data_IF_023729436204
#
_entry.id   IF_023729436204
#
_cell.length_a   1.000
_cell.length_b   1.000
_cell.length_c   1.000
_cell.angle_alpha   90.00
_cell.angle_beta   90.00
_cell.angle_gamma   90.00
#
_symmetry.space_group_name_H-M   'P 1'
#
loop_
_entity.id
_entity.type
_entity.pdbx_description
1 polymer ?
#
# COMPACT_ATOMS: atom_id res chain seq x y z
N UNK A 1 -1.06 15.11 -37.39
CA UNK A 1 -2.48 14.97 -36.26
C UNK A 1 -2.54 13.14 -35.94
N UNK A 2 -2.59 12.55 -37.22
CA UNK A 2 -3.32 11.03 -36.44
C UNK A 2 -1.83 10.04 -35.84
N UNK A 3 -0.92 10.50 -35.47
CA UNK A 3 0.43 10.24 -34.98
C UNK A 3 0.37 10.57 -33.63
N UNK A 4 -0.11 12.10 -33.39
CA UNK A 4 0.10 12.29 -32.10
C UNK A 4 -1.52 11.74 -31.31
N UNK A 5 -2.60 11.73 -32.28
CA UNK A 5 -3.75 10.85 -31.57
C UNK A 5 -3.83 9.28 -31.21
N UNK A 6 -2.96 8.38 -31.84
CA UNK A 6 -2.57 7.22 -31.85
C UNK A 6 -1.37 7.12 -30.45
N UNK A 7 -0.71 7.90 -30.25
CA UNK A 7 0.08 7.54 -29.17
C UNK A 7 -0.25 8.28 -27.56
N UNK A 8 -1.41 9.17 -27.94
CA UNK A 8 -2.87 9.66 -26.75
C UNK A 8 -3.72 8.33 -26.57
N UNK A 9 -3.66 7.61 -27.36
CA UNK A 9 -4.47 6.41 -27.22
C UNK A 9 -4.03 5.34 -26.55
N UNK A 10 -2.66 5.07 -27.32
CA UNK A 10 -1.76 3.91 -26.34
C UNK A 10 -1.56 4.21 -24.58
N UNK A 11 -0.89 5.63 -24.90
CA UNK A 11 -0.81 5.80 -23.48
C UNK A 11 -2.05 5.44 -22.37
N UNK A 12 -2.85 6.03 -22.68
CA UNK A 12 -4.23 5.23 -22.03
C UNK A 12 -4.60 4.14 -21.72
N UNK A 13 -4.15 3.14 -22.63
CA UNK A 13 -4.14 1.67 -22.71
C UNK A 13 -3.27 1.44 -21.68
N UNK A 14 -1.94 1.74 -21.97
CA UNK A 14 -1.27 1.01 -20.90
C UNK A 14 -1.24 2.05 -19.32
N UNK A 15 -2.10 3.03 -19.49
CA UNK A 15 -2.11 3.26 -18.17
C UNK A 15 -3.73 2.23 -17.29
N UNK A 16 -4.32 2.18 -18.18
CA UNK A 16 -5.35 1.14 -17.68
C UNK A 16 -5.11 0.06 -17.30
N UNK A 17 -4.31 -0.90 -18.58
CA UNK A 17 -3.43 -2.66 -18.12
C UNK A 17 -2.63 -2.40 -16.91
N UNK A 18 -1.95 -1.12 -16.60
CA UNK A 18 -1.03 -0.99 -15.56
C UNK A 18 -2.25 -0.76 -14.11
N UNK A 19 -3.10 -0.17 -14.26
CA UNK A 19 -4.25 -0.40 -13.09
C UNK A 19 -4.76 -1.40 -12.52
N UNK A 20 -5.29 -2.31 -14.21
CA UNK A 20 -5.80 -3.35 -13.84
C UNK A 20 -4.73 -4.86 -13.17
N UNK A 21 -3.81 -4.52 -13.61
CA UNK A 21 -2.47 -5.95 -13.33
C UNK A 21 -2.16 -5.77 -12.07
N UNK A 22 -2.41 -4.27 -11.04
CA UNK A 22 -2.61 -4.24 -9.84
C UNK A 22 -3.48 -4.63 -9.42
N UNK A 23 -5.11 -4.32 -9.58
CA UNK A 23 -5.88 -4.88 -9.00
C UNK A 23 -5.71 -6.58 -9.15
N UNK A 24 -5.55 -7.01 -9.89
CA UNK A 24 -5.43 -8.56 -9.94
C UNK A 24 -4.28 -9.37 -9.69
N UNK A 25 -3.05 -8.82 -10.02
CA UNK A 25 -1.65 -9.25 -9.22
C UNK A 25 -1.80 -8.92 -7.22
N UNK A 26 -2.87 -8.31 -6.68
CA UNK A 26 -2.95 -8.47 -5.28
C UNK A 26 -3.04 -9.44 -4.91
N UNK A 27 -3.97 -10.04 -4.80
CA UNK A 27 -4.13 -11.46 -4.14
C UNK A 27 -2.83 -12.37 -4.31
N UNK A 28 -2.48 -12.38 -5.63
CA UNK A 28 -1.15 -12.83 -5.58
C UNK A 28 -0.14 -12.61 -5.13
N UNK A 29 0.22 -11.99 -4.34
CA UNK A 29 1.41 -11.28 -3.79
C UNK A 29 0.58 -12.04 -2.17
N UNK A 30 -0.12 -11.39 -2.15
CA UNK A 30 -0.70 -11.97 -0.93
C UNK A 30 -0.74 -13.57 -0.60
N UNK A 31 -1.17 -14.09 -1.26
CA UNK A 31 -1.05 -15.70 -1.35
C UNK A 31 0.51 -16.20 -1.24
N UNK A 32 1.34 -15.63 -2.22
CA UNK A 32 2.91 -15.22 -1.84
C UNK A 32 3.46 -15.60 -0.51
N UNK A 33 3.14 -14.16 -0.28
CA UNK A 33 3.24 -13.91 1.19
C UNK A 33 3.15 -14.75 2.49
N UNK A 34 1.95 -15.58 2.28
CA UNK A 34 1.17 -16.15 3.16
C UNK A 34 1.77 -17.78 3.03
N UNK A 35 2.57 -18.09 2.12
CA UNK A 35 2.78 -19.16 1.47
C UNK A 35 3.96 -19.31 2.61
N UNK A 36 5.13 -18.10 1.45
CA UNK A 36 6.22 -18.26 2.70
C UNK A 36 6.33 -18.14 4.01
N UNK A 37 5.31 -17.32 4.90
CA UNK A 37 5.26 -17.51 5.83
C UNK A 37 4.93 -19.08 6.93
N UNK A 38 4.15 -20.08 5.92
CA UNK A 38 3.73 -21.00 5.79
C UNK A 38 5.25 -22.00 6.04
N UNK A 39 6.10 -21.90 5.10
CA UNK A 39 7.57 -22.60 4.78
C UNK A 39 8.14 -22.27 6.22
N UNK A 40 7.99 -20.94 6.44
CA UNK A 40 9.01 -20.53 7.92
C UNK A 40 8.84 -21.78 9.32
N UNK A 41 7.10 -21.33 9.25
CA UNK A 41 6.89 -22.07 10.25
C UNK A 41 6.49 -23.20 10.03
N UNK A 42 7.19 -24.03 9.42
CA UNK A 42 6.79 -25.28 9.06
C UNK A 42 5.71 -26.21 9.25
N UNK A 43 4.71 -25.48 8.20
CA UNK A 43 3.34 -25.56 7.98
C UNK A 43 3.08 -25.97 6.75
N UNK A 44 2.16 -26.72 5.98
CA UNK A 44 1.80 -26.91 5.20
C UNK A 44 1.19 -25.39 4.32
N UNK A 45 1.62 -25.52 3.17
CA UNK A 45 1.70 -24.02 2.71
C UNK A 45 0.10 -24.03 1.84
N UNK A 46 -0.84 -22.91 1.57
CA UNK A 46 -1.80 -22.79 0.53
C UNK A 46 -1.52 -22.87 -0.73
N UNK A 47 -2.56 -23.32 -1.38
CA UNK A 47 -1.97 -23.10 -3.14
C UNK A 47 -1.63 -21.05 -3.29
N UNK A 48 -1.06 -20.95 -4.15
CA UNK A 48 -1.39 -19.24 -4.39
C UNK A 48 -2.43 -18.77 -4.98
N UNK A 49 -3.15 -19.37 -5.91
CA UNK A 49 -4.64 -18.98 -6.24
C UNK A 49 -5.58 -19.25 -4.96
N UNK A 50 -5.34 -19.29 -3.63
CA UNK A 50 -6.31 -19.72 -2.73
C UNK A 50 -7.01 -18.20 -2.33
N UNK A 51 -6.10 -17.23 -2.18
CA UNK A 51 -7.15 -15.49 -2.20
C UNK A 51 -8.34 -15.53 -3.09
N UNK A 52 -7.64 -15.69 -4.22
CA UNK A 52 -8.40 -15.78 -5.52
C UNK A 52 -10.08 -16.17 -5.14
N UNK A 53 -9.52 -17.65 -4.71
CA UNK A 53 -10.99 -18.48 -4.39
C UNK A 53 -11.26 -17.59 -2.96
N UNK A 54 -11.02 -17.48 -2.20
CA UNK A 54 -11.30 -16.51 -1.03
C UNK A 54 -12.70 -15.69 -1.50
N UNK A 55 -11.84 -14.53 -2.17
CA UNK A 55 -12.72 -13.54 -3.09
C UNK A 55 -13.44 -14.13 -3.86
N UNK A 56 -13.56 -14.60 -4.75
CA UNK A 56 -14.74 -15.45 -5.82
C UNK A 56 -15.97 -16.14 -4.82
N UNK A 57 -15.51 -16.67 -3.59
CA UNK A 57 -16.09 -17.89 -2.73
C UNK A 57 -17.58 -16.22 -2.06
N UNK A 58 -16.47 -15.26 -1.53
CA UNK A 58 -16.91 -13.98 -0.67
C UNK A 58 -18.15 -13.03 -1.62
N UNK A 59 -17.67 -12.69 -3.00
CA UNK A 59 -18.06 -12.26 -3.77
C UNK A 59 -19.86 -12.80 -4.28
N UNK A 60 -19.74 -14.50 -4.30
CA UNK A 60 -21.22 -14.88 -4.46
C UNK A 60 -21.97 -15.29 -3.54
N UNK A 61 -21.26 -14.57 -2.15
CA UNK A 61 -21.89 -14.91 -1.28
C UNK A 61 -22.93 -13.91 -0.45
N UNK A 62 -24.30 -14.10 -0.56
CA UNK A 62 -25.55 -12.28 -0.39
C UNK A 62 -24.64 -12.30 1.30
N UNK A 63 -24.55 -10.60 0.99
CA UNK A 63 -24.66 -10.12 2.51
C UNK A 63 -25.57 -10.00 3.42
N UNK A 64 -24.89 -10.71 4.70
CA UNK A 64 -25.68 -9.95 5.72
C UNK A 64 -25.93 -8.96 6.42
N UNK A 65 -26.91 -7.96 6.73
CA UNK A 65 -26.57 -6.62 7.07
C UNK A 65 -27.30 -6.54 8.13
N UNK A 66 -26.87 -5.88 8.93
CA UNK A 66 -27.22 -5.71 10.03
C UNK A 66 -28.52 -5.10 10.69
N UNK A 67 -29.85 -4.65 10.58
CA UNK A 67 -30.73 -3.72 10.85
C UNK A 67 -30.85 -2.44 11.06
N UNK A 68 -29.48 -1.74 12.09
CA UNK A 68 -29.13 -0.86 12.66
C UNK A 68 -28.34 -0.20 11.88
N UNK A 69 -27.90 -0.69 10.50
CA UNK A 69 -26.83 -0.24 9.80
C UNK A 69 -27.38 0.71 8.74
N UNK A 70 -26.70 1.66 8.46
CA UNK A 70 -26.80 2.95 7.94
C UNK A 70 -26.50 3.07 6.59
N UNK A 71 -27.05 3.78 5.51
CA UNK A 71 -26.54 3.74 3.83
C UNK A 71 -25.07 3.95 4.00
N UNK A 72 -24.45 4.77 5.05
CA UNK A 72 -22.81 4.77 5.55
C UNK A 72 -22.00 3.35 5.30
N UNK A 73 -22.51 2.18 5.98
CA UNK A 73 -22.04 0.81 6.41
C UNK A 73 -22.15 0.27 4.57
N UNK A 74 -23.43 0.50 4.32
CA UNK A 74 -23.48 -0.23 2.58
C UNK A 74 -22.76 0.26 1.85
N UNK A 75 -22.31 1.77 1.57
CA UNK A 75 -21.43 2.31 0.93
C UNK A 75 -19.70 2.13 0.77
N UNK A 76 -19.35 2.14 2.25
CA UNK A 76 -18.08 2.21 2.56
C UNK A 76 -17.35 1.39 2.13
N UNK A 77 -17.55 -0.25 1.88
CA UNK A 77 -17.02 -1.27 1.03
C UNK A 77 -15.96 -0.71 -0.49
N UNK A 78 -17.42 -0.37 -1.07
CA UNK A 78 -17.14 0.25 -2.33
C UNK A 78 -16.22 1.80 -2.95
N UNK A 79 -16.44 2.89 -1.54
CA UNK A 79 -15.60 3.57 -1.42
C UNK A 79 -14.12 3.60 -0.98
N UNK A 80 -13.91 2.38 0.16
CA UNK A 80 -12.36 1.93 0.19
C UNK A 80 -12.01 1.31 -0.63
N UNK A 81 -12.83 0.76 -1.63
CA UNK A 81 -11.86 -0.36 -2.43
C UNK A 81 -11.60 0.84 -3.74
N UNK A 82 -12.65 2.03 -4.08
CA UNK A 82 -12.40 2.48 -5.16
C UNK A 82 -11.24 3.25 -4.88
N UNK A 83 -11.43 3.91 -4.01
CA UNK A 83 -10.09 4.72 -3.19
C UNK A 83 -8.54 4.38 -3.33
N UNK A 84 -8.60 3.15 -3.02
CA UNK A 84 -7.56 1.81 -3.07
C UNK A 84 -7.05 1.85 -4.97
N UNK A 85 -8.25 1.57 -5.64
CA UNK A 85 -7.74 1.88 -6.79
C UNK A 85 -7.36 2.62 -7.92
N UNK A 86 -8.08 3.85 -7.25
CA UNK A 86 -7.32 5.57 -7.70
C UNK A 86 -6.34 5.85 -7.17
N UNK A 87 -5.75 5.48 -6.02
CA UNK A 87 -4.37 5.15 -5.78
C UNK A 87 -3.55 4.62 -6.36
N UNK A 88 -4.04 3.63 -6.66
CA UNK A 88 -3.37 2.64 -7.87
C UNK A 88 -2.60 3.20 -9.34
N UNK A 89 -3.55 3.93 -9.57
CA UNK A 89 -3.50 4.82 -10.83
C UNK A 89 -2.70 5.90 -10.89
N UNK A 90 -2.02 6.59 -9.83
CA UNK A 90 -1.13 7.54 -9.31
C UNK A 90 0.03 6.54 -9.20
N UNK A 91 0.40 5.34 -8.73
CA UNK A 91 1.82 5.02 -8.64
C UNK A 91 2.53 4.17 -9.73
N UNK A 92 3.32 4.70 -10.43
CA UNK A 92 3.89 3.57 -11.88
C UNK A 92 4.10 2.35 -10.92
N UNK A 93 4.23 1.58 -11.67
CA UNK A 93 4.01 -0.42 -11.61
C UNK A 93 5.16 -0.43 -11.94
N UNK A 94 4.95 -0.50 -13.87
CA UNK A 94 6.03 -0.45 -15.20
C UNK A 94 6.58 0.33 -15.58
N UNK A 95 5.60 1.79 -15.98
CA UNK A 95 5.97 2.34 -16.65
C UNK A 95 5.74 3.90 -16.09
N UNK A 96 7.06 5.07 -16.63
CA UNK A 96 6.76 6.42 -15.75
C UNK A 96 5.78 7.36 -16.40
N UNK A 97 6.46 7.32 -17.70
CA UNK A 97 5.05 8.87 -18.39
C UNK A 97 4.26 8.49 -19.24
N UNK A 98 3.11 7.81 -18.08
CA UNK A 98 1.83 8.23 -18.56
C UNK A 98 0.79 9.05 -18.50
N UNK A 99 -0.16 8.96 -18.99
CA UNK A 99 -0.98 10.45 -18.99
C UNK A 99 -2.12 10.56 -17.66
N UNK A 100 -1.61 9.49 -16.45
CA UNK A 100 -1.62 9.60 -15.42
C UNK A 100 -1.16 10.35 -14.53
N UNK A 101 0.98 10.25 -15.20
CA UNK A 101 1.51 11.07 -14.31
C UNK A 101 1.46 12.47 -13.87
N UNK A 102 0.68 13.05 -14.85
CA UNK A 102 0.41 14.08 -14.18
C UNK A 102 -0.36 14.65 -12.70
N UNK A 103 -1.25 13.35 -12.65
CA UNK A 103 -2.02 13.41 -11.47
C UNK A 103 -1.18 12.60 -10.04
N UNK A 104 -0.26 12.40 -10.73
CA UNK A 104 0.75 11.25 -9.86
C UNK A 104 1.78 11.98 -8.80
N UNK A 105 1.04 12.43 -7.94
CA UNK A 105 1.39 13.41 -6.94
C UNK A 105 1.08 12.29 -5.43
N UNK A 106 2.33 13.12 -4.70
CA UNK A 106 2.55 12.06 -3.46
C UNK A 106 1.11 12.66 -1.92
N UNK A 107 1.10 13.50 -2.57
CA UNK A 107 -0.24 13.95 -1.73
C UNK A 107 -1.54 13.78 -1.74
N UNK A 108 -1.81 13.25 -3.43
CA UNK A 108 -3.19 12.92 -4.10
C UNK A 108 -3.43 11.39 -3.81
N UNK A 109 -2.10 10.61 -3.68
CA UNK A 109 -2.24 9.22 -3.18
C UNK A 109 -2.27 9.39 -1.94
N UNK A 110 -1.52 9.90 -0.47
CA UNK A 110 -2.19 9.74 0.70
C UNK A 110 -3.05 10.25 0.78
N UNK A 111 -3.72 11.05 0.30
CA UNK A 111 -5.23 11.63 0.47
C UNK A 111 -6.22 10.45 0.25
N UNK A 112 -5.74 9.50 -0.69
CA UNK A 112 -6.61 8.79 -1.09
C UNK A 112 -6.35 7.29 0.35
N UNK A 113 -5.58 7.18 0.66
CA UNK A 113 -5.40 6.39 1.93
C UNK A 113 -5.93 6.99 2.66
N UNK A 114 -6.17 8.10 3.00
CA UNK A 114 -6.51 8.83 4.73
C UNK A 114 -7.74 8.77 4.33
N UNK A 115 -8.67 8.98 2.87
CA UNK A 115 -10.17 8.74 2.39
C UNK A 115 -10.77 7.25 2.54
N UNK A 116 -9.86 6.51 2.06
CA UNK A 116 -10.48 5.33 2.58
C UNK A 116 -10.72 5.25 3.75
N UNK A 117 -9.80 5.20 4.50
CA UNK A 117 -9.34 4.75 5.86
C UNK A 117 -10.38 5.50 7.00
N UNK A 118 -11.03 7.32 6.88
CA UNK A 118 -11.91 7.51 7.51
C UNK A 118 -13.36 7.03 6.52
N UNK A 119 -13.74 6.64 5.78
CA UNK A 119 -15.13 5.94 5.50
C UNK A 119 -15.07 4.83 6.23
N UNK A 120 -13.51 3.33 6.47
CA UNK A 120 -13.58 2.64 6.69
C UNK A 120 -13.39 2.70 8.46
N UNK A 121 -13.39 3.75 9.09
CA UNK A 121 -13.94 4.24 10.25
C UNK A 121 -14.87 4.59 10.84
N UNK A 122 -15.49 5.46 9.78
CA UNK A 122 -16.89 6.16 10.32
C UNK A 122 -17.92 4.83 10.27
N UNK A 123 -17.59 3.74 9.48
CA UNK A 123 -18.32 2.58 8.82
C UNK A 123 -18.32 1.72 10.02
N UNK A 124 -16.99 1.67 10.72
CA UNK A 124 -16.82 0.47 12.06
C UNK A 124 -17.55 1.47 13.29
N UNK A 125 -17.59 2.67 13.58
CA UNK A 125 -18.63 3.26 14.33
C UNK A 125 -20.48 3.17 13.85
N UNK A 126 -20.66 3.42 12.71
CA UNK A 126 -22.01 3.33 12.21
C UNK A 126 -22.79 2.61 12.42
N UNK A 127 -22.42 0.86 12.92
CA UNK A 127 -23.63 -0.10 13.94
C UNK A 127 -23.44 0.21 15.13
N UNK A 128 -22.52 0.84 15.99
CA UNK A 128 -22.81 0.70 17.13
C UNK A 128 -22.79 -0.59 18.42
N UNK A 129 -21.35 -1.34 17.61
CA UNK A 129 -21.13 -2.20 18.16
C UNK A 129 -19.60 -1.92 18.83
N UNK A 130 -19.71 -2.50 20.12
CA UNK A 130 -18.51 -1.95 20.82
C UNK A 130 -16.75 -2.47 20.23
N UNK A 131 -16.97 -3.32 19.62
CA UNK A 131 -15.64 -3.75 18.66
C UNK A 131 -15.35 -3.00 17.53
N UNK A 132 -16.52 -2.42 16.74
CA UNK A 132 -16.52 -1.36 16.04
C UNK A 132 -15.86 -0.27 16.12
N UNK A 133 -16.10 0.01 17.09
CA UNK A 133 -16.34 1.94 18.00
C UNK A 133 -14.54 1.69 18.36
N UNK A 134 -14.35 0.32 19.53
CA UNK A 134 -12.81 0.21 19.47
C UNK A 134 -11.45 -0.01 18.36
N UNK A 135 -11.92 -0.31 17.80
CA UNK A 135 -11.16 -0.48 16.31
C UNK A 135 -10.88 1.04 15.74
N UNK A 136 -12.07 1.50 15.65
CA UNK A 136 -11.95 3.03 14.94
C UNK A 136 -11.02 3.59 15.79
N UNK A 137 -11.50 4.06 17.09
CA UNK A 137 -10.72 4.78 17.56
C UNK A 137 -9.17 4.48 17.69
N UNK A 138 -8.97 2.91 17.53
CA UNK A 138 -7.35 2.77 17.53
C UNK A 138 -6.66 3.10 15.76
N UNK A 139 -7.49 2.96 15.20
CA UNK A 139 -7.16 2.94 13.19
C UNK A 139 -7.10 4.39 13.27
N UNK A 140 -7.85 5.37 14.00
CA UNK A 140 -7.91 6.90 13.85
C UNK A 140 -6.59 7.73 14.93
N UNK A 141 -6.04 6.99 16.05
CA UNK A 141 -4.65 6.89 16.70
C UNK A 141 -3.52 6.64 15.87
N UNK A 142 -3.64 5.41 15.18
CA UNK A 142 -2.79 5.16 14.32
C UNK A 142 -2.38 5.84 12.94
N UNK A 143 -2.93 6.29 12.37
CA UNK A 143 -3.62 7.18 11.26
C UNK A 143 -2.80 8.10 11.53
N UNK A 144 -3.33 9.13 12.66
CA UNK A 144 -2.78 10.56 12.95
C UNK A 144 -1.53 10.90 13.04
N UNK A 145 -0.47 9.63 13.14
CA UNK A 145 1.20 9.20 13.30
C UNK A 145 1.47 8.56 12.11
N UNK A 146 1.11 8.05 11.43
CA UNK A 146 1.39 6.88 10.03
C UNK A 146 1.22 8.32 9.00
N UNK A 147 0.13 8.58 8.84
CA UNK A 147 0.23 9.75 7.38
C UNK A 147 1.27 10.64 7.45
N UNK A 148 1.56 11.67 8.32
CA UNK A 148 2.49 12.17 8.78
C UNK A 148 4.03 11.78 8.21
N UNK A 149 3.98 10.59 9.04
CA UNK A 149 5.62 10.29 9.12
C UNK A 149 5.53 9.51 7.53
N UNK A 150 4.80 9.00 6.98
CA UNK A 150 4.56 8.87 5.31
C UNK A 150 4.94 9.63 4.36
N UNK A 151 4.06 11.18 4.53
CA UNK A 151 4.89 12.76 3.75
C UNK A 151 6.22 12.73 4.11
N UNK A 152 6.70 12.84 5.50
CA UNK A 152 8.02 13.03 5.38
C UNK A 152 8.70 11.48 4.79
N UNK A 153 8.73 10.77 5.18
CA UNK A 153 9.53 9.68 3.86
C UNK A 153 9.46 9.74 2.54
N UNK A 154 8.20 10.25 2.10
CA UNK A 154 7.99 10.43 0.38
C UNK A 154 8.60 11.87 0.02
N UNK A 155 8.19 12.89 0.56
CA UNK A 155 8.98 14.24 0.55
C UNK A 155 10.66 13.90 0.65
N UNK A 156 11.20 13.56 1.48
CA UNK A 156 12.55 13.74 1.25
C UNK A 156 12.92 12.91 0.50
N UNK A 157 12.49 12.30 -0.60
CA UNK A 157 13.04 11.50 -1.97
C UNK A 157 12.20 12.57 -3.30
N UNK A 158 11.03 13.18 -3.03
CA UNK A 158 10.50 14.18 -3.86
C UNK A 158 11.82 15.33 -3.70
N UNK A 159 11.79 15.56 -2.51
CA UNK A 159 12.79 16.99 -2.32
C UNK A 159 13.77 17.04 -3.59
N UNK A 160 14.71 16.13 -3.61
CA UNK A 160 15.98 15.90 -4.66
C UNK A 160 15.45 16.20 -6.44
N UNK A 161 14.39 15.60 -6.43
CA UNK A 161 14.34 15.81 -7.84
C UNK A 161 12.94 17.28 -7.93
N UNK A 162 12.82 18.17 -6.92
CA UNK A 162 12.40 19.11 -6.79
C UNK A 162 10.95 19.32 -7.41
N UNK A 163 9.97 17.95 -6.89
CA UNK A 163 8.55 18.12 -7.62
C UNK A 163 8.30 16.93 -6.49
N UNK A 164 7.07 17.61 -6.20
CA UNK A 164 6.16 16.18 -5.74
C UNK A 164 5.30 14.92 -6.44
N UNK A 165 6.12 15.26 -7.75
CA UNK A 165 4.98 14.02 -8.75
C UNK A 165 5.99 12.95 -8.68
N UNK A 166 5.99 11.87 -8.20
CA UNK A 166 6.22 10.67 -8.21
C UNK A 166 7.00 9.90 -9.33
N UNK A 167 6.20 10.32 -10.36
CA UNK A 167 7.11 9.65 -11.82
C UNK A 167 7.92 10.48 -12.28
N UNK A 168 8.36 11.72 -11.77
CA UNK A 168 9.56 12.91 -12.36
C UNK A 168 10.27 12.25 -11.02
N UNK A 169 10.11 12.10 -9.67
CA UNK A 169 11.11 11.41 -9.04
C UNK A 169 11.70 10.47 -9.63
N UNK A 170 10.71 9.17 -9.82
CA UNK A 170 11.66 8.03 -10.03
C UNK A 170 12.57 8.43 -11.28
N UNK A 171 11.91 8.82 -12.09
CA UNK A 171 12.86 9.31 -13.28
C UNK A 171 14.66 9.81 -13.08
N UNK A 172 14.07 10.72 -12.36
CA UNK A 172 15.53 11.75 -11.76
C UNK A 172 16.00 10.57 -11.00
N UNK A 173 16.03 9.64 -10.35
CA UNK A 173 16.98 8.98 -9.65
C UNK A 173 17.30 8.04 -10.37
N UNK A 174 16.29 7.37 -11.59
CA UNK A 174 17.08 6.36 -12.68
C UNK A 174 18.18 7.17 -13.66
N UNK A 175 18.18 8.63 -13.47
CA UNK A 175 19.16 9.27 -14.54
C UNK A 175 20.38 9.28 -13.66
N UNK A 176 20.29 9.97 -12.52
CA UNK A 176 21.18 10.03 -11.95
C UNK A 176 22.14 8.76 -11.10
N UNK A 177 21.74 7.45 -11.46
CA UNK A 177 21.98 6.19 -10.62
C UNK A 177 21.57 6.55 -8.63
N UNK A 178 22.00 5.40 -8.76
CA UNK A 178 21.63 5.09 -7.25
C UNK A 178 22.60 5.48 -6.25
N UNK A 179 22.71 7.01 -6.06
CA UNK A 179 23.95 7.29 -4.68
C UNK A 179 22.98 6.65 -3.67
N UNK A 180 23.89 6.25 -2.88
CA UNK A 180 23.36 5.88 -1.25
C UNK A 180 23.86 7.23 -0.82
N UNK A 181 22.79 8.13 -0.42
CA UNK A 181 22.41 9.06 0.14
C UNK A 181 21.62 8.95 1.97
N UNK A 182 22.19 9.31 2.62
CA UNK A 182 22.20 9.40 4.49
C UNK A 182 20.08 9.52 4.14
N UNK A 183 19.79 10.85 3.41
CA UNK A 183 18.28 10.90 3.20
C UNK A 183 17.77 9.81 3.21
N UNK A 184 18.14 8.75 2.15
CA UNK A 184 17.43 7.80 1.20
C UNK A 184 17.19 6.67 2.03
N UNK A 185 18.41 6.35 2.93
CA UNK A 185 18.26 5.62 4.50
C UNK A 185 16.90 5.67 5.18
N UNK A 186 17.76 6.73 5.49
CA UNK A 186 16.16 7.37 6.61
C UNK A 186 14.81 7.39 6.17
N UNK A 187 14.88 7.85 4.79
CA UNK A 187 13.50 7.67 4.41
C UNK A 187 13.09 6.22 3.80
N UNK A 188 13.90 5.27 3.76
CA UNK A 188 13.51 4.28 3.29
C UNK A 188 12.83 3.25 4.55
N UNK A 189 13.62 3.53 5.43
CA UNK A 189 13.80 2.44 7.36
C UNK A 189 12.16 3.17 7.47
N UNK A 190 11.55 4.96 7.15
CA UNK A 190 10.51 5.40 7.94
C UNK A 190 9.49 4.82 6.83
N UNK A 191 9.64 4.36 5.78
CA UNK A 191 8.84 3.90 4.68
C UNK A 191 8.28 2.34 5.24
N UNK A 192 9.24 2.01 5.17
CA UNK A 192 9.10 0.13 5.66
C UNK A 192 8.44 0.54 7.07
N UNK A 193 8.48 1.34 8.11
CA UNK A 193 7.77 1.07 9.35
C UNK A 193 6.76 1.38 9.38
N UNK A 194 5.88 2.45 8.28
CA UNK A 194 5.10 2.95 8.23
C UNK A 194 4.03 2.03 6.96
N UNK A 195 4.65 1.54 6.03
CA UNK A 195 3.92 0.53 5.41
C UNK A 195 3.68 -0.79 6.17
N UNK A 196 4.49 -1.23 6.96
CA UNK A 196 4.08 -2.03 7.93
C UNK A 196 2.52 -1.94 8.87
N UNK A 197 2.66 -0.74 9.30
CA UNK A 197 1.83 -0.28 10.30
C UNK A 197 0.51 0.04 9.56
N UNK A 198 0.47 0.30 8.61
CA UNK A 198 -0.37 0.81 7.38
C UNK A 198 -1.35 -0.27 6.56
N UNK A 199 -0.64 -1.52 6.71
CA UNK A 199 -1.09 -2.57 5.91
C UNK A 199 -1.23 -3.99 7.17
N UNK A 200 -1.66 -3.19 8.25
CA UNK A 200 -2.11 -4.15 9.87
C UNK A 200 -1.21 -5.16 9.98
N UNK A 201 0.31 -4.86 9.82
CA UNK A 201 0.82 -6.40 9.95
C UNK A 201 2.22 -6.51 11.57
N UNK A 202 2.16 -7.31 11.22
CA UNK A 202 3.33 -7.86 12.37
C UNK A 202 4.73 -6.58 12.39
N UNK A 203 4.78 -6.48 13.21
CA UNK A 203 4.53 -5.95 15.07
C UNK A 203 3.27 -5.34 15.12
N UNK A 204 2.68 -4.66 14.89
CA UNK A 204 1.58 -3.36 14.84
C UNK A 204 0.39 -4.12 14.63
N UNK A 205 -0.20 -5.02 13.74
CA UNK A 205 -1.22 -5.73 14.26
C UNK A 205 -1.39 -7.37 13.79
N UNK A 206 -1.94 -8.29 14.25
CA UNK A 206 -2.04 -9.78 13.81
C UNK A 206 -3.43 -9.93 13.10
N UNK A 207 -3.51 -10.31 11.73
CA UNK A 207 -5.27 -10.30 11.08
C UNK A 207 -5.18 -11.86 11.94
N UNK A 208 -4.44 -12.72 11.94
CA UNK A 208 -4.60 -14.06 12.53
C UNK A 208 -4.74 -14.31 14.34
N UNK A 209 -5.03 -13.27 14.77
CA UNK A 209 -5.31 -13.36 16.63
C UNK A 209 -6.54 -12.47 16.11
N UNK A 210 -7.29 -13.30 16.57
CA UNK A 210 -9.14 -13.19 17.51
C UNK A 210 -8.88 -12.67 18.52
N UNK A 211 -8.28 -11.94 19.29
CA UNK A 211 -8.18 -11.67 20.78
C UNK A 211 -8.85 -10.54 20.70
N UNK A 212 -10.05 -10.07 21.10
CA UNK A 212 -10.49 -8.86 20.62
C UNK A 212 -10.20 -7.47 21.67
N UNK A 213 -9.19 -7.91 22.65
CA UNK A 213 -8.55 -6.50 23.32
C UNK A 213 -7.34 -5.70 22.65
N UNK A 214 -7.05 -6.58 21.26
CA UNK A 214 -5.64 -6.36 20.54
C UNK A 214 -6.29 -6.13 18.84
N UNK A 215 -7.11 -6.61 18.79
CA UNK A 215 -7.87 -6.00 17.14
C UNK A 215 -7.53 -4.45 16.80
N UNK A 216 -7.52 -4.07 15.73
CA UNK A 216 -7.46 -2.55 15.40
C UNK A 216 -8.48 -3.27 14.29
N UNK A 217 -7.65 -3.26 12.88
CA UNK A 217 -8.49 -3.31 11.55
C UNK A 217 -9.37 -4.40 11.44
N UNK A 218 -9.49 -5.13 12.07
CA UNK A 218 -10.10 -6.82 11.55
C UNK A 218 -11.32 -6.39 12.61
N UNK A 219 -11.30 -5.59 13.80
CA UNK A 219 -12.60 -5.25 14.77
C UNK A 219 -13.57 -3.90 13.96
N UNK A 220 -12.86 -3.52 13.11
CA UNK A 220 -13.86 -2.27 11.89
C UNK A 220 -14.70 -3.66 11.31
N UNK A 221 -14.15 -4.81 10.64
CA UNK A 221 -14.84 -4.87 9.76
C UNK A 221 -15.23 -6.35 10.12
N UNK A 222 -15.37 -6.62 11.10
CA UNK A 222 -16.23 -8.03 11.74
C UNK A 222 -17.44 -8.03 11.42
N UNK A 223 -18.48 -7.11 11.28
CA UNK A 223 -20.16 -6.70 10.80
C UNK A 223 -19.99 -6.96 9.14
N UNK A 224 -19.03 -7.21 8.62
CA UNK A 224 -18.81 -7.13 7.40
C UNK A 224 -19.13 -8.83 6.69
N UNK A 225 -19.48 -9.09 5.89
CA UNK A 225 -20.03 -10.24 5.07
C UNK A 225 -20.31 -10.57 3.84
N UNK A 226 -20.12 -11.50 3.33
CA UNK A 226 -20.42 -11.72 1.93
C UNK A 226 -19.05 -10.71 0.76
N UNK A 227 -19.66 -9.89 -0.40
CA UNK A 227 -19.34 -9.46 -1.39
C UNK A 227 -18.63 -8.00 -0.38
N UNK A 228 -19.18 -7.49 0.97
CA UNK A 228 -19.30 -6.38 0.89
C UNK A 228 -17.58 -6.25 1.92
N UNK A 229 -17.23 -7.66 2.24
CA UNK A 229 -16.15 -8.13 2.83
C UNK A 229 -15.03 -8.45 2.22
N UNK A 230 -15.86 -8.81 0.93
CA UNK A 230 -14.61 -9.46 -0.44
C UNK A 230 -13.71 -7.90 -1.20
N UNK A 231 -14.73 -7.01 -1.13
CA UNK A 231 -13.93 -5.43 -1.29
C UNK A 231 -13.40 -5.15 -0.24
N UNK A 232 -12.98 -5.21 0.77
CA UNK A 232 -12.77 -4.69 2.20
C UNK A 232 -11.37 -5.71 1.80
N UNK A 233 -11.54 -6.79 2.23
CA UNK A 233 -10.48 -7.93 1.71
C UNK A 233 -9.17 -7.00 0.10
N UNK A 234 -9.74 -7.14 -0.57
CA UNK A 234 -8.90 -6.86 -1.76
C UNK A 234 -8.56 -5.42 -1.68
N UNK A 235 -9.39 -4.42 -1.38
CA UNK A 235 -8.87 -3.52 -1.29
C UNK A 235 -7.33 -3.09 0.21
N UNK A 236 -6.99 -3.85 1.26
CA UNK A 236 -6.48 -4.61 1.65
C UNK A 236 -4.66 -5.03 1.03
N UNK A 237 -5.31 -5.86 0.19
CA UNK A 237 -4.19 -6.75 -0.43
C UNK A 237 -3.64 -5.76 -1.52
N UNK A 238 -4.79 -5.08 -1.98
CA UNK A 238 -4.43 -4.06 -3.30
C UNK A 238 -3.36 -3.21 -2.02
N UNK A 239 -3.88 -2.73 -1.05
CA UNK A 239 -2.65 -1.88 -0.15
C UNK A 239 -1.46 -2.16 -0.12
N UNK A 240 -1.04 -3.30 0.12
CA UNK A 240 -0.25 -3.72 0.41
C UNK A 240 0.75 -4.07 -0.49
N UNK A 241 0.55 -4.14 -1.76
CA UNK A 241 0.73 -4.17 -2.87
C UNK A 241 1.35 -2.88 -3.38
N UNK A 242 0.25 -1.84 -3.07
CA UNK A 242 0.78 -0.63 -3.33
C UNK A 242 2.33 0.09 -2.84
N UNK A 243 1.98 -0.25 -1.15
CA UNK A 243 3.47 -0.04 -0.49
C UNK A 243 4.22 -0.90 -1.09
N UNK A 244 4.31 -2.03 -1.34
CA UNK A 244 5.49 -2.78 -1.98
C UNK A 244 6.14 -2.24 -3.51
N UNK A 245 5.41 -1.92 -4.12
CA UNK A 245 5.69 -0.83 -5.03
C UNK A 245 6.39 0.52 -5.01
N UNK A 246 5.53 0.68 -4.05
CA UNK A 246 6.25 2.23 -3.70
C UNK A 246 7.38 1.90 -3.15
N UNK A 247 7.98 1.41 -2.27
CA UNK A 247 9.42 1.05 -1.87
C UNK A 247 10.24 0.37 -3.03
N UNK A 248 9.94 -0.87 -3.79
CA UNK A 248 10.72 -1.16 -4.95
C UNK A 248 11.01 -0.21 -5.99
N UNK A 249 9.78 0.79 -6.21
CA UNK A 249 10.09 1.31 -7.70
C UNK A 249 10.80 2.52 -7.12
N UNK A 250 10.57 3.58 -6.50
CA UNK A 250 11.11 4.53 -5.37
C UNK A 250 12.95 4.43 -5.00
N UNK A 251 13.17 3.14 -3.86
CA UNK A 251 14.61 3.32 -4.06
C UNK A 251 15.26 2.00 -4.86
N UNK A 252 14.27 1.52 -5.64
CA UNK A 252 15.30 0.59 -6.05
C UNK A 252 14.53 0.70 -7.96
N UNK A 253 14.55 1.86 -8.62
CA UNK A 253 13.82 2.41 -9.84
C UNK A 253 14.56 1.55 -10.84
N UNK A 254 15.52 0.37 -10.64
CA UNK A 254 16.01 -0.59 -11.57
C UNK A 254 14.82 -1.22 -12.67
N UNK A 255 14.91 -0.97 -14.11
CA UNK A 255 13.66 -2.49 -14.25
C UNK A 255 12.42 -1.66 -15.01
N UNK A 256 12.36 -0.31 -14.92
CA UNK A 256 11.05 0.57 -14.92
C UNK A 256 11.58 0.94 -16.50
N UNK A 257 10.19 0.31 -16.80
CA UNK A 257 9.93 0.72 -18.71
C UNK A 257 10.17 2.46 -18.64
N UNK A 258 10.70 2.70 -19.56
CA UNK A 258 11.34 4.74 -19.65
C UNK A 258 10.91 4.83 -21.36
N UNK A 259 10.53 3.19 -22.16
CA UNK A 259 9.60 3.79 -23.34
C UNK A 259 9.09 2.65 -23.68
N UNK A 260 7.94 2.59 -24.38
CA UNK A 260 6.83 1.80 -24.60
C UNK A 260 6.69 0.78 -25.99
N UNK A 261 8.31 0.40 -25.69
CA UNK A 261 8.17 -1.23 -26.60
C UNK A 261 7.84 -2.79 -25.80
N UNK A 262 7.16 -3.07 -26.06
CA UNK A 262 7.06 -4.46 -26.09
C UNK A 262 7.86 -5.33 -25.22
N UNK A 263 8.69 -4.88 -25.85
CA UNK A 263 10.02 -5.62 -24.80
C UNK A 263 10.66 -4.84 -23.43
N UNK A 264 10.44 -3.38 -23.30
CA UNK A 264 10.68 -2.98 -22.05
C UNK A 264 9.42 -3.37 -20.95
N UNK A 265 8.31 -3.01 -21.39
CA UNK A 265 6.98 -3.33 -20.51
C UNK A 265 7.21 -5.12 -20.19
N UNK A 266 7.67 -6.01 -20.91
CA UNK A 266 7.49 -7.38 -20.41
C UNK A 266 9.09 -7.23 -19.73
N UNK A 267 10.07 -6.69 -19.88
CA UNK A 267 11.25 -6.83 -19.05
C UNK A 267 10.67 -5.81 -17.11
N UNK A 268 9.96 -4.47 -17.95
CA UNK A 268 9.19 -3.78 -16.10
C UNK A 268 8.91 -4.54 -15.46
N UNK A 269 7.67 -5.62 -16.02
CA UNK A 269 6.61 -6.25 -15.15
C UNK A 269 7.74 -7.59 -14.48
N UNK A 270 8.19 -8.21 -15.13
CA UNK A 270 9.28 -8.78 -14.67
C UNK A 270 10.02 -8.59 -13.93
N UNK A 271 10.62 -7.48 -13.55
CA UNK A 271 11.36 -6.93 -12.46
C UNK A 271 10.59 -6.89 -11.38
N UNK A 272 9.58 -5.57 -11.46
CA UNK A 272 8.80 -5.51 -10.17
C UNK A 272 8.22 -6.60 -10.11
N UNK A 273 7.78 -7.82 -10.80
CA UNK A 273 7.55 -9.01 -10.02
C UNK A 273 8.67 -9.55 -9.12
N UNK A 274 9.63 -9.74 -9.84
CA UNK A 274 11.26 -10.17 -8.75
C UNK A 274 11.36 -9.76 -7.25
N UNK A 275 11.15 -8.25 -7.60
CA UNK A 275 11.23 -7.13 -6.38
C UNK A 275 9.97 -7.11 -5.67
N UNK A 276 8.77 -7.32 -5.63
CA UNK A 276 7.97 -7.84 -5.40
C UNK A 276 7.55 -9.15 -4.44
N UNK A 277 8.14 -10.34 -4.75
CA UNK A 277 8.53 -11.47 -3.88
C UNK A 277 9.90 -11.29 -3.62
N UNK A 278 10.98 -10.73 -3.45
CA UNK A 278 12.19 -10.76 -2.77
C UNK A 278 11.11 -9.76 -1.33
N UNK A 279 10.99 -8.76 -1.59
CA UNK A 279 9.72 -7.72 -0.33
C UNK A 279 9.04 -8.24 0.49
N UNK A 280 8.52 -9.55 -0.24
CA UNK A 280 7.24 -10.18 0.02
C UNK A 280 7.94 -11.62 1.43
N UNK A 281 9.25 -11.98 0.91
CA UNK A 281 9.95 -13.00 1.87
C UNK A 281 10.62 -12.19 2.88
N UNK A 282 11.36 -10.79 2.35
CA UNK A 282 11.95 -10.37 3.61
C UNK A 282 10.70 -9.78 4.73
N UNK A 283 9.00 -9.52 4.26
CA UNK A 283 8.47 -9.38 5.05
C UNK A 283 8.00 -10.81 5.61
N UNK A 284 7.45 -11.22 5.06
CA UNK A 284 7.67 -12.66 5.96
C UNK A 284 8.66 -13.30 6.81
N UNK A 285 9.90 -13.11 6.89
CA UNK A 285 11.02 -13.35 7.76
C UNK A 285 10.63 -12.07 8.19
N UNK A 286 10.42 -11.48 8.87
CA UNK A 286 10.52 -10.51 9.81
C UNK A 286 9.41 -10.53 10.67
N UNK A 287 7.92 -11.18 9.43
CA UNK A 287 6.43 -11.05 10.57
C UNK A 287 7.11 -12.32 11.52
N UNK A 288 7.94 -13.50 11.38
CA UNK A 288 8.16 -14.55 11.84
C UNK A 288 9.05 -14.33 12.68
N UNK A 289 9.96 -13.46 12.70
CA UNK A 289 10.82 -13.74 13.75
C UNK A 289 10.47 -11.91 15.11
N UNK A 290 9.58 -11.33 14.54
CA UNK A 290 9.18 -10.21 15.45
C UNK A 290 7.94 -10.63 15.90
N UNK A 291 7.30 -10.60 17.46
CA UNK A 291 6.33 -10.54 18.17
C UNK A 291 5.62 -9.30 18.03
N UNK A 292 3.87 -9.53 18.24
CA UNK A 292 3.03 -8.51 18.11
C UNK A 292 3.57 -7.57 19.31
N UNK A 293 3.74 -6.46 19.20
CA UNK A 293 3.49 -5.02 19.64
C UNK A 293 2.54 -5.03 21.14
N UNK A 294 1.96 -4.26 22.34
CA UNK A 294 1.55 -3.99 22.85
C UNK A 294 0.67 -2.70 21.89
N UNK A 295 -0.42 -2.36 22.36
CA UNK A 295 -1.29 -1.30 21.87
C UNK A 295 -0.56 -0.19 21.45
N UNK A 296 -0.29 0.57 22.85
CA UNK A 296 0.20 1.53 23.59
C UNK A 296 1.32 1.48 23.16
N UNK A 297 2.70 0.70 22.52
CA UNK A 297 3.98 0.91 21.96
C UNK A 297 3.63 1.25 20.48
N UNK A 298 2.32 1.25 20.05
CA UNK A 298 2.39 1.06 18.47
C UNK A 298 2.36 3.03 18.11
N UNK A 299 2.40 3.50 18.99
CA UNK A 299 2.45 5.22 19.35
C UNK A 299 3.99 5.28 19.31
N UNK A 300 4.88 4.66 19.61
CA UNK A 300 6.12 4.79 20.17
C UNK A 300 6.87 4.19 18.66
N UNK A 301 6.47 3.78 17.94
CA UNK A 301 6.77 2.68 16.96
C UNK A 301 6.67 3.81 15.87
N UNK A 302 5.23 4.18 15.61
CA UNK A 302 5.00 5.72 14.60
C UNK A 302 5.72 6.55 15.05
N UNK A 303 5.83 7.13 16.32
CA UNK A 303 7.04 8.07 16.48
C UNK A 303 8.17 8.02 16.06
N UNK A 304 8.91 7.01 15.84
CA UNK A 304 10.05 6.57 15.78
C UNK A 304 10.21 6.97 14.08
N UNK A 305 9.25 6.18 13.82
CA UNK A 305 9.11 6.27 11.78
C UNK A 305 8.76 7.51 11.23
N UNK A 306 8.38 8.36 12.11
CA UNK A 306 8.01 9.76 11.82
C UNK A 306 9.35 10.61 12.12
N UNK A 307 10.02 10.21 12.92
CA UNK A 307 11.75 10.62 13.99
C UNK A 307 12.64 10.42 12.49
N UNK A 308 12.99 9.46 12.02
CA UNK A 308 13.75 9.03 11.04
C UNK A 308 13.16 9.43 9.87
N UNK A 309 11.41 9.75 9.53
CA UNK A 309 10.92 10.45 8.03
C UNK A 309 11.70 11.68 8.54
N UNK A 310 11.52 12.38 9.45
CA UNK A 310 12.19 13.93 9.94
C UNK A 310 14.26 13.92 9.51
N UNK A 311 14.49 12.69 9.77
CA UNK A 311 16.19 13.17 9.69
C UNK A 311 16.33 12.77 8.28
N UNK A 312 15.82 11.91 7.71
CA UNK A 312 16.06 11.75 6.39
C UNK A 312 15.61 13.50 5.75
N UNK A 313 14.60 14.06 5.98
CA UNK A 313 14.70 15.29 5.19
C UNK A 313 15.23 16.38 6.26
N UNK A 314 16.09 16.30 7.11
CA UNK A 314 16.79 17.40 7.83
C UNK A 314 18.20 17.33 6.86
N UNK A 315 18.52 15.70 7.06
CA UNK A 315 19.70 15.21 6.50
C UNK A 315 20.20 15.23 5.12
N UNK A 316 18.78 15.61 4.29
CA UNK A 316 18.96 16.05 2.67
C UNK A 316 19.02 17.45 2.78
N UNK A 317 18.57 18.42 3.46
CA UNK A 317 18.77 20.02 3.64
C UNK A 317 20.05 20.45 4.07
N UNK A 318 20.71 20.14 5.18
CA UNK A 318 22.14 20.53 5.79
C UNK A 318 23.20 19.95 5.00
N UNK A 319 23.11 18.41 4.60
CA UNK A 319 24.17 18.06 3.88
C UNK A 319 24.27 17.70 2.55
N UNK A 320 22.79 17.58 1.94
CA UNK A 320 22.67 17.65 0.26
C UNK A 320 22.48 18.57 -0.24
N UNK A 321 21.78 19.32 -0.12
CA UNK A 321 21.12 20.46 -0.55
C UNK A 321 22.74 21.94 -0.95
N UNK A 322 23.32 21.59 -0.21
CA UNK A 322 24.79 22.25 -0.37
C UNK A 322 25.59 22.21 -0.74
N UNK A 323 25.38 21.03 -1.81
CA UNK A 323 26.39 20.79 -2.92
C UNK A 323 25.30 20.93 -3.84
#
# INVERSE_FOLDING_TARGET
MRVVFWRKSMNWLIAILQTTLFVALAPLLAGWLKRCKCYLQNRKAPSLLQPYRDLLKLVNKQPVVSEQASWLFLKAPYIVFSATVLAATVVPLIAVDLPTSASADVIVMVGFFAFARFFLALAGLDIGTAFGGMGSSREMTISSLAEPAMLMAVFTLTMTASTTNLSVAISHVLEQGLVLRPSFVFALFALILVAVAETGRIPVDNPTTHLELTMIHEAMILEYSGRHLALIEWASQLKLMLYGVLIANIFFPWGIAQTFSLHDLGYGLLAIMGKLVVLAIILAIAETLVAKMRLFRVQEYLGFAYLLGLLGMLSHIILEASR
#
